data_IF_284755222693
#
_entry.id   IF_284755222693
#
_cell.length_a   1.000
_cell.length_b   1.000
_cell.length_c   1.000
_cell.angle_alpha   90.00
_cell.angle_beta   90.00
_cell.angle_gamma   90.00
#
_symmetry.space_group_name_H-M   'P 1'
#
loop_
_entity.id
_entity.type
_entity.pdbx_description
1 polymer ?
#
# COMPACT_ATOMS: atom_id res chain seq x y z
N UNK A 1 -6.83 15.57 10.56
CA UNK A 1 -6.16 14.50 10.08
C UNK A 1 -7.09 13.38 10.33
N UNK A 2 -7.80 12.71 9.61
CA UNK A 2 -7.99 10.78 9.83
C UNK A 2 -6.92 9.98 11.07
N UNK A 3 -7.40 9.39 11.61
CA UNK A 3 -6.34 8.32 13.11
C UNK A 3 -6.71 7.07 12.10
N UNK A 4 -5.78 6.72 11.57
CA UNK A 4 -5.14 5.67 10.80
C UNK A 4 -4.82 4.65 12.05
N UNK A 5 -4.22 3.30 11.76
CA UNK A 5 -4.13 2.38 12.45
C UNK A 5 -2.79 2.50 12.37
N UNK A 6 -2.15 2.50 11.12
CA UNK A 6 -0.85 2.61 10.06
C UNK A 6 -0.29 3.68 8.67
N UNK A 7 0.21 3.43 8.11
CA UNK A 7 0.47 4.48 7.34
C UNK A 7 0.42 6.26 7.31
N UNK A 8 1.12 6.61 8.60
CA UNK A 8 0.59 7.72 9.04
C UNK A 8 1.73 8.92 8.02
N UNK A 9 2.24 8.55 7.26
CA UNK A 9 2.71 9.57 5.96
C UNK A 9 1.42 9.42 5.02
N UNK A 10 0.52 8.80 5.07
CA UNK A 10 -0.54 8.70 3.96
C UNK A 10 -1.81 10.14 4.28
N UNK A 11 -1.63 10.83 3.36
CA UNK A 11 -2.86 12.17 3.92
C UNK A 11 -3.99 11.27 3.31
N UNK A 12 -4.58 11.35 4.29
CA UNK A 12 -6.31 10.46 3.83
C UNK A 12 -7.58 12.07 4.12
N UNK A 13 -8.24 12.23 3.98
CA UNK A 13 -9.12 12.98 4.47
C UNK A 13 -10.81 13.07 3.17
N UNK A 14 -11.67 13.68 3.69
CA UNK A 14 -12.96 13.68 2.75
C UNK A 14 -13.06 14.57 2.00
N UNK A 15 -13.12 14.48 0.89
CA UNK A 15 -13.60 15.57 -0.16
C UNK A 15 -14.96 15.80 -0.32
N UNK A 16 -14.88 17.37 -0.12
CA UNK A 16 -16.39 17.65 -0.46
C UNK A 16 -16.64 18.34 -1.79
N UNK A 17 -17.60 17.75 -2.41
CA UNK A 17 -17.92 18.70 -3.89
C UNK A 17 -19.25 19.33 -3.85
N UNK A 18 -19.11 20.77 -3.52
CA UNK A 18 -20.53 21.72 -3.05
C UNK A 18 -20.61 22.32 -4.31
N UNK A 19 -21.41 22.23 -5.34
CA UNK A 19 -21.91 23.20 -6.59
C UNK A 19 -20.61 23.32 -7.46
N UNK A 20 -19.55 22.65 -7.47
CA UNK A 20 -18.05 23.01 -8.28
C UNK A 20 -18.72 22.64 -9.67
N UNK A 21 -18.20 23.82 -10.42
CA UNK A 21 -17.86 24.10 -11.67
C UNK A 21 -17.11 23.16 -12.46
N UNK A 22 -17.84 22.07 -13.40
CA UNK A 22 -16.55 21.52 -14.16
C UNK A 22 -16.64 21.86 -15.74
N UNK A 23 -15.83 22.11 -16.15
CA UNK A 23 -15.62 22.34 -17.77
C UNK A 23 -15.88 20.91 -18.35
N UNK A 24 -16.23 20.92 -19.45
CA UNK A 24 -16.86 19.99 -20.11
C UNK A 24 -15.78 19.11 -21.15
N UNK A 25 -14.63 20.00 -21.10
CA UNK A 25 -13.36 19.22 -21.52
C UNK A 25 -12.77 18.78 -20.17
N UNK A 26 -12.82 18.64 -19.21
CA UNK A 26 -12.65 17.80 -18.75
C UNK A 26 -13.46 16.70 -17.93
N UNK A 27 -13.85 16.25 -18.99
CA UNK A 27 -14.64 15.15 -18.86
C UNK A 27 -13.31 13.63 -19.46
N UNK A 28 -13.18 12.72 -18.40
CA UNK A 28 -12.33 11.95 -18.87
C UNK A 28 -12.87 10.47 -19.25
N UNK A 29 -12.72 10.37 -20.31
CA UNK A 29 -13.43 9.23 -21.47
C UNK A 29 -14.74 9.39 -21.85
N UNK A 30 -15.98 8.71 -22.19
CA UNK A 30 -17.55 9.06 -22.58
C UNK A 30 -18.07 9.30 -21.04
N UNK A 31 -19.20 10.43 -21.30
CA UNK A 31 -19.97 10.49 -20.50
C UNK A 31 -21.18 8.98 -20.35
N UNK A 32 -21.10 8.72 -19.32
CA UNK A 32 -22.09 7.25 -18.87
C UNK A 32 -20.85 6.36 -18.94
N UNK A 33 -19.81 6.21 -19.50
CA UNK A 33 -18.91 5.57 -19.60
C UNK A 33 -17.55 5.10 -18.17
N UNK A 34 -17.83 5.76 -17.19
CA UNK A 34 -16.47 5.95 -15.95
C UNK A 34 -16.40 4.56 -15.64
N UNK A 35 -17.35 4.09 -15.58
CA UNK A 35 -16.58 2.50 -14.89
C UNK A 35 -15.69 1.86 -15.42
N UNK A 36 -15.25 2.26 -16.90
CA UNK A 36 -14.45 1.42 -17.43
C UNK A 36 -13.02 2.10 -17.25
N UNK A 37 -13.10 3.51 -16.90
CA UNK A 37 -12.13 4.28 -16.58
C UNK A 37 -11.80 4.04 -14.92
N UNK A 38 -12.66 3.93 -14.43
CA UNK A 38 -12.00 2.97 -12.95
C UNK A 38 -11.65 1.73 -12.98
N UNK A 39 -12.48 0.62 -13.29
CA UNK A 39 -11.87 -0.39 -13.58
C UNK A 39 -10.61 -0.60 -14.24
N UNK A 40 -10.29 0.17 -15.30
CA UNK A 40 -8.61 -0.11 -15.99
C UNK A 40 -7.79 0.60 -15.10
N UNK A 41 -8.10 1.69 -14.73
CA UNK A 41 -7.31 2.32 -12.82
C UNK A 41 -6.85 1.34 -11.96
N UNK A 42 -7.83 0.72 -11.54
CA UNK A 42 -8.23 -0.50 -10.97
C UNK A 42 -7.30 -1.62 -10.77
N UNK A 43 -7.03 -1.83 -12.35
CA UNK A 43 -6.53 -3.40 -12.77
C UNK A 43 -4.70 -2.79 -12.03
N UNK A 44 -4.51 -1.45 -12.78
CA UNK A 44 -2.88 -0.89 -12.74
C UNK A 44 -2.74 -1.10 -11.04
N UNK A 45 -3.79 -0.52 -10.25
CA UNK A 45 -3.48 -0.40 -8.84
C UNK A 45 -3.42 -1.88 -8.28
N UNK A 46 -4.20 -3.00 -8.47
CA UNK A 46 -4.13 -4.04 -8.19
C UNK A 46 -2.63 -4.86 -8.54
N UNK A 47 -2.23 -4.41 -9.49
CA UNK A 47 -0.67 -5.07 -10.21
C UNK A 47 0.34 -4.03 -8.66
N UNK A 48 0.35 -2.80 -9.00
CA UNK A 48 1.30 -2.09 -7.71
C UNK A 48 0.87 -2.37 -6.14
N UNK A 49 0.14 -2.97 -6.16
CA UNK A 49 -0.19 -3.38 -5.03
C UNK A 49 0.49 -4.65 -4.37
N UNK A 50 0.23 -5.41 -5.59
CA UNK A 50 0.99 -6.69 -5.15
C UNK A 50 2.95 -6.67 -4.89
N UNK A 51 3.60 -5.70 -6.37
CA UNK A 51 4.85 -5.35 -6.43
C UNK A 51 5.25 -5.01 -4.86
N UNK A 52 4.62 -3.80 -4.24
CA UNK A 52 4.60 -3.35 -2.93
C UNK A 52 4.52 -4.49 -1.72
N UNK A 53 3.58 -5.33 -1.84
CA UNK A 53 3.46 -6.06 -0.89
C UNK A 53 4.60 -7.35 -0.88
N UNK A 54 5.09 -7.94 -2.24
CA UNK A 54 5.82 -8.63 -1.81
C UNK A 54 7.85 -8.15 -1.94
N UNK A 55 7.76 -6.40 -2.30
CA UNK A 55 8.92 -5.96 -1.84
C UNK A 55 9.00 -5.59 -0.08
N UNK A 56 7.93 -5.42 0.16
CA UNK A 56 7.50 -5.42 1.78
C UNK A 56 7.91 -6.77 2.74
N UNK A 57 7.41 -7.57 2.00
CA UNK A 57 7.82 -8.99 2.62
C UNK A 57 9.32 -9.52 2.33
N UNK A 58 9.99 -9.25 1.25
CA UNK A 58 11.30 -9.35 1.16
C UNK A 58 12.16 -8.78 2.18
N UNK A 59 11.79 -6.88 2.51
CA UNK A 59 12.99 -6.39 3.88
C UNK A 59 12.58 -7.16 5.24
N UNK A 60 11.23 -7.51 5.33
CA UNK A 60 10.67 -8.14 6.25
C UNK A 60 11.37 -9.53 7.05
N UNK A 61 11.51 -10.39 5.94
CA UNK A 61 12.61 -11.40 5.99
C UNK A 61 14.09 -11.30 6.23
N UNK A 62 14.68 -10.34 5.74
CA UNK A 62 15.73 -9.72 5.65
C UNK A 62 15.99 -8.87 7.30
N UNK A 63 15.51 -8.29 7.37
CA UNK A 63 15.54 -7.87 9.14
C UNK A 63 14.98 -8.95 10.20
N UNK A 64 14.22 -9.92 9.69
CA UNK A 64 13.91 -10.94 10.53
C UNK A 64 15.55 -11.83 10.65
N UNK A 65 16.14 -12.36 9.46
CA UNK A 65 16.85 -12.98 9.70
C UNK A 65 17.93 -12.75 9.81
N UNK A 66 18.41 -11.18 9.78
CA UNK A 66 19.46 -10.59 10.41
C UNK A 66 19.42 -10.55 12.27
N UNK A 67 18.02 -10.10 12.50
CA UNK A 67 17.85 -10.26 13.79
C UNK A 67 17.77 -11.50 14.21
N UNK A 68 17.84 -12.91 13.79
CA UNK A 68 17.64 -14.31 14.50
C UNK A 68 19.07 -14.37 14.43
N UNK A 69 19.87 -13.92 13.47
CA UNK A 69 21.91 -14.20 13.50
C UNK A 69 22.24 -13.22 14.74
N UNK A 70 21.97 -11.83 14.84
CA UNK A 70 22.31 -11.44 15.89
C UNK A 70 22.29 -11.41 17.35
N UNK A 71 20.83 -11.92 17.39
CA UNK A 71 20.01 -12.11 18.81
C UNK A 71 20.46 -13.26 19.68
N UNK A 72 21.16 -13.20 21.05
CA UNK A 72 21.51 -14.88 21.24
C UNK A 72 20.89 -14.92 22.67
N UNK A 73 20.19 -16.21 22.62
CA UNK A 73 19.21 -16.37 24.00
C UNK A 73 19.80 -17.88 24.04
N UNK A 74 19.97 -18.64 25.49
CA UNK A 74 20.46 -19.60 25.57
C UNK A 74 21.39 -20.38 25.07
N UNK A 75 22.75 -19.19 25.31
CA UNK A 75 23.98 -19.76 24.65
C UNK A 75 24.21 -19.45 23.12
N UNK A 76 23.35 -19.22 22.15
CA UNK A 76 23.43 -19.16 20.66
C UNK A 76 22.69 -18.56 20.19
N UNK A 77 23.05 -18.02 18.87
CA UNK A 77 21.92 -16.90 18.06
C UNK A 77 20.55 -17.99 17.95
N UNK A 78 19.66 -17.29 18.11
CA UNK A 78 18.46 -17.70 18.33
C UNK A 78 17.73 -18.28 16.63
N UNK A 79 18.06 -17.80 15.57
CA UNK A 79 18.57 -18.62 14.15
C UNK A 79 19.00 -20.11 14.20
N UNK A 80 19.56 -20.24 15.57
CA UNK A 80 19.89 -21.64 15.55
C UNK A 80 18.78 -23.03 16.25
N UNK A 81 17.52 -22.32 16.54
CA UNK A 81 16.49 -23.00 16.94
C UNK A 81 15.50 -23.75 15.53
N UNK A 82 15.66 -24.57 15.20
CA UNK A 82 14.36 -25.25 14.83
C UNK A 82 12.76 -25.08 14.47
N UNK A 83 12.58 -24.09 15.13
CA UNK A 83 11.52 -24.07 15.35
C UNK A 83 10.20 -23.91 14.27
#
# INVERSE_FOLDING_TARGET
>A
DERLLGQHGASINAMSIDNVKVPVENVLGEVGKGHKVAFCTLNVGRLKLATNSASGARKAVEVAAQYAAERIQFGRPIGDFGL
#
